data_IF_200406066751
#
_entry.id   IF_200406066751
#
_cell.length_a   1.000
_cell.length_b   1.000
_cell.length_c   1.000
_cell.angle_alpha   90.00
_cell.angle_beta   90.00
_cell.angle_gamma   90.00
#
_symmetry.space_group_name_H-M   'P 1'
#
loop_
_entity.id
_entity.type
_entity.pdbx_description
1 polymer ?
#
# COMPACT_ATOMS: atom_id res chain seq x y z
N UNK A 1 -8.46 2.41 -9.03
CA UNK A 1 -7.78 1.01 -8.24
C UNK A 1 -7.26 0.08 -9.72
N UNK A 2 -7.59 0.31 -11.16
CA UNK A 2 -6.63 -0.14 -11.90
C UNK A 2 -5.05 0.27 -11.89
N UNK A 3 -4.51 1.56 -11.85
CA UNK A 3 -3.28 2.42 -12.03
C UNK A 3 -2.22 1.08 -10.37
N UNK A 4 -3.35 1.11 -9.74
CA UNK A 4 -2.11 0.60 -8.17
C UNK A 4 -2.27 -0.73 -8.77
N UNK A 5 -3.70 -1.89 -9.20
CA UNK A 5 -3.38 -3.13 -10.13
C UNK A 5 -2.26 -3.36 -10.73
N UNK A 6 -1.91 -2.17 -11.55
CA UNK A 6 -0.56 -1.63 -12.81
C UNK A 6 0.80 -2.05 -12.40
N UNK A 7 0.77 -1.29 -10.87
CA UNK A 7 1.77 -0.64 -10.31
C UNK A 7 2.76 -2.24 -9.58
N UNK A 8 2.13 -3.02 -9.02
CA UNK A 8 2.05 -3.95 -8.21
C UNK A 8 2.77 -5.17 -9.08
N UNK A 9 1.53 -4.90 -10.02
CA UNK A 9 2.17 -6.41 -11.47
C UNK A 9 2.99 -6.05 -11.86
N UNK A 10 3.70 -4.33 -12.36
CA UNK A 10 5.01 -4.38 -12.73
C UNK A 10 6.03 -5.01 -12.04
N UNK A 11 5.87 -4.81 -10.69
CA UNK A 11 6.95 -5.55 -9.42
C UNK A 11 7.01 -7.21 -9.55
N UNK A 12 5.61 -7.76 -8.79
CA UNK A 12 5.18 -9.43 -8.96
C UNK A 12 4.11 -9.24 -10.30
N UNK A 13 4.63 -9.84 -11.35
CA UNK A 13 3.27 -10.31 -12.48
C UNK A 13 2.39 -11.39 -11.93
N UNK A 14 1.49 -11.32 -11.81
CA UNK A 14 0.02 -12.05 -11.82
C UNK A 14 -1.12 -11.39 -12.95
N UNK A 15 -2.04 -12.70 -12.94
CA UNK A 15 -3.12 -11.86 -13.60
C UNK A 15 -3.78 -11.17 -12.80
N UNK A 16 -4.59 -10.11 -14.05
CA UNK A 16 -5.30 -8.61 -13.46
C UNK A 16 -6.20 -8.89 -12.75
N UNK A 17 -7.05 -9.34 -12.84
CA UNK A 17 -8.27 -10.49 -12.23
C UNK A 17 -7.73 -10.44 -11.04
N UNK A 18 -6.93 -11.54 -10.61
CA UNK A 18 -6.22 -11.60 -9.02
C UNK A 18 -6.00 -10.70 -8.36
N UNK A 19 -5.10 -9.63 -9.23
CA UNK A 19 -4.64 -7.96 -8.82
C UNK A 19 -6.27 -7.37 -8.24
N UNK A 20 -6.84 -7.12 -9.12
CA UNK A 20 -8.47 -6.54 -9.10
C UNK A 20 -9.11 -7.21 -7.82
N UNK A 21 -8.85 -8.36 -7.84
CA UNK A 21 -9.63 -9.18 -7.08
C UNK A 21 -8.82 -8.79 -5.16
N UNK A 22 -7.69 -9.06 -4.99
CA UNK A 22 -7.24 -8.72 -3.75
C UNK A 22 -7.11 -7.11 -3.83
N UNK A 23 -7.34 -6.42 -4.52
CA UNK A 23 -7.09 -4.94 -3.76
C UNK A 23 -8.81 -4.63 -3.56
N UNK A 24 -9.72 -5.33 -4.32
CA UNK A 24 -11.27 -5.30 -4.03
C UNK A 24 -11.18 -5.76 -2.84
N UNK A 25 -10.82 -6.48 -1.82
CA UNK A 25 -10.96 -7.23 -0.69
C UNK A 25 -10.39 -5.92 0.75
N UNK A 26 -9.99 -4.68 -0.23
CA UNK A 26 -9.57 -3.99 0.75
C UNK A 26 -10.89 -2.89 1.92
N UNK A 27 -10.60 -3.33 3.17
CA UNK A 27 -11.43 -2.50 4.21
C UNK A 27 -11.09 -1.92 5.36
N UNK A 28 -12.01 -1.39 5.94
CA UNK A 28 -12.04 -0.69 7.64
C UNK A 28 -11.36 -1.65 8.78
N UNK A 29 -12.21 -3.04 8.38
CA UNK A 29 -11.51 -4.09 9.21
C UNK A 29 -10.77 -5.39 8.67
N UNK A 30 -9.59 -4.47 8.03
CA UNK A 30 -8.96 -5.13 6.96
C UNK A 30 -8.85 -6.75 6.72
N UNK A 31 -8.71 -7.08 5.41
CA UNK A 31 -7.11 -6.18 4.96
C UNK A 31 -7.44 -4.93 4.44
N UNK A 32 -6.28 -4.10 4.72
CA UNK A 32 -6.56 -2.51 4.10
C UNK A 32 -5.11 -2.07 2.81
N UNK A 33 -5.96 -1.87 1.81
CA UNK A 33 -5.04 -1.21 0.79
C UNK A 33 -4.40 0.13 1.11
N UNK A 34 -3.33 1.04 1.36
CA UNK A 34 -3.26 1.99 1.56
C UNK A 34 -1.71 2.22 -0.05
N UNK A 35 -2.38 3.61 -0.28
CA UNK A 35 -1.66 4.01 -1.25
C UNK A 35 -1.04 5.43 -1.18
N UNK A 36 0.34 5.57 -1.57
CA UNK A 36 0.88 7.38 -1.59
C UNK A 36 0.58 7.78 -2.95
N UNK A 37 0.04 8.19 -2.82
CA UNK A 37 -0.49 9.80 -4.09
C UNK A 37 0.03 10.86 -4.17
N UNK A 38 0.82 11.20 -5.30
CA UNK A 38 1.33 12.43 -5.97
C UNK A 38 0.28 13.53 -6.36
N UNK A 39 0.11 14.74 -5.96
CA UNK A 39 -1.12 15.77 -7.05
C UNK A 39 -0.13 15.27 -8.25
N UNK A 40 -1.41 15.81 -9.28
CA UNK A 40 -0.85 16.56 -10.26
C UNK A 40 -1.02 17.80 -10.43
N UNK A 41 -0.53 18.34 -11.56
CA UNK A 41 -0.13 20.08 -11.61
C UNK A 41 -1.54 20.58 -12.61
N UNK A 42 -1.68 19.68 -13.36
CA UNK A 42 -3.11 19.86 -14.17
C UNK A 42 -4.16 19.91 -13.03
N UNK A 43 -5.06 20.68 -13.21
CA UNK A 43 -6.63 20.83 -12.69
C UNK A 43 -7.13 20.10 -13.03
N UNK A 44 -7.69 19.09 -12.12
CA UNK A 44 -8.83 18.03 -12.52
C UNK A 44 -8.53 16.71 -13.29
N UNK A 45 -6.55 16.87 -13.01
CA UNK A 45 -6.44 15.32 -13.39
C UNK A 45 -6.28 14.62 -12.02
N UNK A 46 -6.18 13.11 -12.72
CA UNK A 46 -6.16 11.82 -11.18
C UNK A 46 -4.95 12.08 -10.91
N UNK A 47 -4.97 12.13 -9.30
CA UNK A 47 -3.36 11.75 -8.34
C UNK A 47 -2.53 10.82 -9.25
N UNK A 48 -1.41 10.65 -9.15
CA UNK A 48 -0.45 9.51 -9.79
C UNK A 48 -0.67 8.30 -8.31
N UNK A 49 -0.59 6.92 -8.56
CA UNK A 49 -0.19 6.21 -7.53
C UNK A 49 1.30 5.90 -7.71
N UNK A 50 1.93 6.25 -6.30
CA UNK A 50 3.12 6.60 -6.23
C UNK A 50 4.01 5.33 -5.74
N UNK A 51 2.70 4.57 -4.59
CA UNK A 51 3.41 3.33 -4.04
C UNK A 51 2.18 3.26 -3.68
N UNK A 52 2.36 1.66 -2.81
CA UNK A 52 1.60 0.74 -2.41
C UNK A 52 1.65 -0.52 -1.67
N UNK A 53 1.12 -0.60 -0.22
CA UNK A 53 1.15 -1.47 0.71
C UNK A 53 -0.17 -2.12 1.33
N UNK A 54 0.10 -3.07 1.65
CA UNK A 54 -1.51 -3.53 2.07
C UNK A 54 -1.09 -3.75 4.05
N UNK A 55 -2.12 -3.86 4.61
CA UNK A 55 -2.05 -3.78 6.06
C UNK A 55 -2.73 -5.41 6.00
N UNK A 56 -2.95 -6.38 6.96
CA UNK A 56 -3.75 -7.07 7.21
C UNK A 56 -3.51 -7.28 8.83
N UNK A 57 -4.40 -8.20 9.42
CA UNK A 57 -4.46 -8.66 10.81
C UNK A 57 -3.56 -9.62 10.80
N UNK A 58 -2.62 -9.92 12.43
CA UNK A 58 -2.13 -10.53 12.89
C UNK A 58 -2.88 -11.45 13.67
N UNK A 59 -2.66 -12.99 13.60
CA UNK A 59 -3.28 -13.62 14.40
C UNK A 59 -3.15 -13.95 16.12
N UNK A 60 -3.60 -13.88 16.98
CA UNK A 60 -3.33 -14.09 18.37
C UNK A 60 -2.56 -12.59 18.86
N UNK A 61 -2.22 -11.50 17.60
CA UNK A 61 -1.54 -10.51 18.06
C UNK A 61 -2.48 -9.00 17.77
N UNK A 62 -3.49 -8.71 19.09
CA UNK A 62 -4.23 -7.89 18.54
C UNK A 62 -4.03 -6.14 18.26
N UNK A 63 -2.55 -5.87 18.73
CA UNK A 63 -2.18 -4.55 18.40
C UNK A 63 -1.01 -4.50 17.49
N UNK A 64 -0.91 -5.92 16.19
CA UNK A 64 -0.29 -6.04 15.63
C UNK A 64 -0.86 -6.37 14.03
N UNK A 65 0.20 -5.33 13.11
CA UNK A 65 -0.31 -5.72 11.47
C UNK A 65 0.98 -6.05 10.65
N UNK A 66 0.50 -6.99 10.11
CA UNK A 66 1.19 -7.58 8.88
C UNK A 66 1.17 -6.15 7.56
N UNK A 67 2.16 -6.19 7.37
CA UNK A 67 2.66 -4.63 6.14
C UNK A 67 3.55 -5.97 4.82
N UNK A 68 2.50 -6.02 4.02
CA UNK A 68 2.69 -7.23 2.65
C UNK A 68 2.78 -6.09 1.19
N UNK A 69 3.32 -6.33 0.52
CA UNK A 69 2.59 -5.81 -0.85
C UNK A 69 3.79 -4.46 -1.01
N UNK A 70 4.67 -3.68 -0.40
CA UNK A 70 5.34 -2.92 -0.29
C UNK A 70 6.08 -2.41 -1.59
N UNK A 71 5.62 -1.38 -2.03
CA UNK A 71 5.72 -1.41 -3.57
C UNK A 71 5.90 0.35 -4.00
N UNK A 72 7.19 0.56 -4.69
CA UNK A 72 7.29 1.65 -4.97
C UNK A 72 7.10 1.62 -6.48
N UNK A 73 6.63 2.87 -7.68
CA UNK A 73 6.41 2.67 -9.10
C UNK A 73 7.96 3.08 -9.15
N UNK A 74 8.46 1.76 -10.44
CA UNK A 74 9.74 1.33 -10.55
C UNK A 74 10.66 2.92 -11.20
N UNK A 75 10.10 3.58 -11.72
CA UNK A 75 10.94 5.66 -12.28
C UNK A 75 10.70 6.54 -11.35
N UNK A 76 9.96 6.65 -9.89
CA UNK A 76 10.12 6.91 -8.68
C UNK A 76 10.61 6.32 -7.54
N UNK A 77 11.97 5.25 -8.06
CA UNK A 77 12.51 4.97 -6.97
C UNK A 77 13.96 5.90 -6.72
N UNK A 78 14.29 5.40 -5.58
CA UNK A 78 15.46 6.04 -5.32
C UNK A 78 15.27 7.57 -4.37
N UNK A 79 13.47 7.70 -4.58
CA UNK A 79 13.51 9.34 -4.50
C UNK A 79 13.11 9.76 -3.07
N UNK A 80 13.32 8.82 -1.89
CA UNK A 80 12.31 8.88 -0.63
C UNK A 80 11.20 8.35 -0.83
N UNK A 81 10.31 7.99 -1.60
CA UNK A 81 8.94 8.03 -1.01
C UNK A 81 9.00 6.08 -0.43
N UNK A 82 9.43 4.89 -0.54
CA UNK A 82 9.40 4.35 -0.21
C UNK A 82 9.54 4.29 1.45
N UNK A 83 10.54 5.33 2.12
CA UNK A 83 10.87 5.55 3.53
C UNK A 83 9.36 6.44 3.99
N UNK A 84 8.83 7.36 3.02
CA UNK A 84 7.05 8.38 2.91
C UNK A 84 6.23 7.34 2.99
N UNK A 85 6.41 6.39 2.62
CA UNK A 85 5.62 5.02 2.38
C UNK A 85 5.69 4.88 3.85
N UNK A 86 6.57 3.96 4.56
CA UNK A 86 6.60 3.72 5.90
C UNK A 86 6.24 4.43 6.70
N UNK A 87 7.15 5.33 6.86
CA UNK A 87 6.76 6.52 7.44
C UNK A 87 4.93 6.14 7.98
N UNK A 88 4.41 6.55 6.51
CA UNK A 88 2.74 6.80 6.52
C UNK A 88 1.87 5.41 7.25
N UNK A 89 2.67 4.22 6.81
CA UNK A 89 2.19 2.91 7.60
C UNK A 89 2.21 2.90 8.58
N UNK A 90 3.19 3.38 9.53
CA UNK A 90 3.32 3.62 10.83
C UNK A 90 2.69 4.48 11.88
N UNK A 91 2.45 5.80 11.41
CA UNK A 91 1.55 6.87 12.04
C UNK A 91 0.08 6.33 11.51
N UNK A 92 -0.24 5.72 10.91
CA UNK A 92 -1.93 5.11 10.27
C UNK A 92 -2.08 4.36 10.98
N UNK A 93 -1.15 3.31 11.35
CA UNK A 93 -1.10 2.51 12.27
C UNK A 93 -1.09 2.92 13.71
N UNK A 94 -0.43 3.67 13.91
CA UNK A 94 0.05 3.85 15.13
C UNK A 94 -1.50 4.68 15.85
N UNK A 95 -1.67 5.49 14.97
CA UNK A 95 -3.72 6.97 15.36
C UNK A 95 -4.67 5.37 15.24
N UNK A 96 -4.45 4.39 15.22
CA UNK A 96 -5.47 3.39 15.65
C UNK A 96 -5.61 2.34 16.19
N UNK A 97 -3.85 2.35 17.47
CA UNK A 97 -4.02 2.02 18.53
C UNK A 97 -2.85 0.26 18.27
N UNK A 98 -2.83 0.24 16.84
CA UNK A 98 -1.51 -0.71 16.89
C UNK A 98 0.33 -0.36 16.93
N UNK A 99 0.56 -1.33 17.75
CA UNK A 99 1.58 -0.70 18.20
C UNK A 99 3.44 -1.10 17.65
N UNK A 100 2.86 -2.48 16.82
CA UNK A 100 3.90 -3.19 15.82
C UNK A 100 3.22 -3.68 14.80
N UNK A 101 4.53 -3.73 13.78
CA UNK A 101 4.48 -3.73 12.55
C UNK A 101 5.47 -5.17 12.16
N UNK A 102 5.09 -6.21 11.45
CA UNK A 102 6.09 -7.46 10.91
C UNK A 102 5.72 -7.23 9.66
N UNK A 103 6.71 -7.68 8.58
CA UNK A 103 6.92 -7.72 7.35
C UNK A 103 7.81 -8.96 7.01
N UNK A 104 7.94 -9.56 6.24
CA UNK A 104 8.79 -10.22 5.30
C UNK A 104 9.77 -9.49 4.17
N UNK A 105 10.88 -10.02 3.81
CA UNK A 105 11.30 -9.35 2.15
C UNK A 105 12.35 -10.61 1.67
#
# INVERSE_FOLDING_TARGET
MSACADLINDQWPRSRASRLHSLGQSSDAFPLCLMLLSPQPTPGAAPVVVGHARLSRVLDQPHSLLVETVVVARPLRGRGFGRRLMEGLEAFARARGFRRLHLTT
#
